data_IF_663126918378
#
_entry.id   IF_663126918378
#
_cell.length_a   1.000
_cell.length_b   1.000
_cell.length_c   1.000
_cell.angle_alpha   90.00
_cell.angle_beta   90.00
_cell.angle_gamma   90.00
#
_symmetry.space_group_name_H-M   'P 1'
#
loop_
_entity.id
_entity.type
_entity.pdbx_description
1 polymer ?
#
# COMPACT_ATOMS: atom_id res chain seq x y z
N UNK A 1 -21.60 20.36 -32.98
CA UNK A 1 -22.62 20.98 -31.77
C UNK A 1 -21.77 20.93 -30.61
N UNK A 2 -21.37 22.01 -30.57
CA UNK A 2 -20.10 22.67 -29.97
C UNK A 2 -20.93 22.95 -28.33
N UNK A 3 -20.62 21.99 -27.47
CA UNK A 3 -20.97 22.71 -25.99
C UNK A 3 -20.32 23.90 -25.27
N UNK A 4 -21.12 25.24 -25.32
CA UNK A 4 -20.40 26.35 -24.85
C UNK A 4 -20.38 26.05 -23.29
N UNK A 5 -19.44 25.50 -22.54
CA UNK A 5 -19.33 25.54 -20.98
C UNK A 5 -19.12 27.45 -20.53
N UNK A 6 -20.30 27.43 -19.92
CA UNK A 6 -20.37 28.85 -19.04
C UNK A 6 -19.74 28.49 -18.11
N UNK A 7 -18.39 29.50 -17.90
CA UNK A 7 -17.72 29.57 -16.76
C UNK A 7 -18.68 30.09 -16.03
N UNK A 8 -18.84 29.77 -15.00
CA UNK A 8 -19.67 30.43 -13.33
C UNK A 8 -18.92 31.38 -13.03
N UNK A 9 -19.76 32.83 -13.21
CA UNK A 9 -19.90 34.02 -12.73
C UNK A 9 -19.70 34.25 -11.28
N UNK A 10 -17.70 34.38 -11.19
CA UNK A 10 -17.19 34.85 -9.49
C UNK A 10 -18.34 36.06 -8.96
N UNK A 11 -18.99 35.36 -8.14
CA UNK A 11 -19.65 36.12 -7.32
C UNK A 11 -18.43 37.13 -6.73
N UNK A 12 -18.58 38.69 -6.98
CA UNK A 12 -18.41 39.42 -6.11
C UNK A 12 -17.94 39.08 -4.60
N UNK A 13 -17.18 39.12 -3.76
CA UNK A 13 -17.11 39.08 -2.39
C UNK A 13 -18.41 39.69 -1.52
N UNK A 14 -18.73 39.48 -0.77
CA UNK A 14 -19.75 40.10 0.07
C UNK A 14 -18.37 41.04 1.30
N UNK A 15 -18.73 42.21 1.42
CA UNK A 15 -18.05 42.98 2.13
C UNK A 15 -18.09 42.43 3.36
N UNK A 16 -16.74 42.12 3.83
CA UNK A 16 -16.78 41.86 5.51
C UNK A 16 -17.97 42.99 6.27
N UNK A 17 -18.83 42.14 7.32
CA UNK A 17 -19.51 42.74 8.06
C UNK A 17 -19.04 43.33 9.04
N UNK A 18 -19.02 45.13 9.87
CA UNK A 18 -18.21 45.15 11.00
C UNK A 18 -19.13 46.24 11.49
N UNK A 19 -19.49 45.88 12.85
CA UNK A 19 -20.02 46.69 13.95
C UNK A 19 -19.50 47.14 14.65
N UNK A 20 -20.14 48.43 15.21
CA UNK A 20 -19.48 50.01 15.50
C UNK A 20 -19.43 49.97 16.56
N UNK A 21 -19.94 50.36 18.08
CA UNK A 21 -20.27 50.24 19.48
C UNK A 21 -19.50 51.46 20.28
N UNK A 22 -19.78 52.53 20.66
CA UNK A 22 -19.51 53.95 20.97
C UNK A 22 -19.01 54.53 20.32
N UNK A 23 -18.27 54.47 19.06
CA UNK A 23 -17.55 55.02 18.48
C UNK A 23 -17.83 56.42 17.85
N UNK A 24 -17.68 57.39 17.71
CA UNK A 24 -17.81 58.71 17.07
C UNK A 24 -18.39 58.66 15.46
N UNK A 25 -19.44 59.48 15.33
CA UNK A 25 -19.85 59.52 13.53
C UNK A 25 -18.56 59.35 12.74
N UNK A 26 -17.75 60.31 12.76
CA UNK A 26 -16.82 61.00 12.59
C UNK A 26 -15.65 59.86 11.70
N UNK A 27 -15.81 58.58 12.47
CA UNK A 27 -14.86 57.68 12.44
C UNK A 27 -15.57 56.62 11.48
N UNK A 28 -16.75 56.19 12.13
CA UNK A 28 -17.58 54.98 11.68
C UNK A 28 -17.68 55.32 10.20
N UNK A 29 -18.19 56.51 9.41
CA UNK A 29 -18.13 57.33 8.30
C UNK A 29 -16.95 57.20 7.49
N UNK A 30 -15.97 57.50 7.81
CA UNK A 30 -14.62 57.33 6.46
C UNK A 30 -14.74 56.60 5.27
N UNK A 31 -14.75 57.23 4.16
CA UNK A 31 -14.46 56.24 3.31
C UNK A 31 -13.96 55.48 2.98
N UNK A 32 -12.91 55.12 3.19
CA UNK A 32 -12.11 54.25 2.72
C UNK A 32 -12.34 52.73 3.52
N UNK A 33 -12.83 53.09 5.13
CA UNK A 33 -13.62 51.65 5.87
C UNK A 33 -14.88 51.34 5.14
N UNK A 34 -15.36 52.05 4.82
CA UNK A 34 -16.57 51.83 4.21
C UNK A 34 -16.37 51.11 2.74
N UNK A 35 -15.62 51.55 2.66
CA UNK A 35 -15.00 50.57 1.55
C UNK A 35 -14.52 48.93 1.46
N UNK A 36 -14.27 49.10 2.53
CA UNK A 36 -13.68 47.34 3.04
C UNK A 36 -13.99 46.81 3.82
N UNK A 37 -15.16 47.79 4.61
CA UNK A 37 -16.70 47.07 5.12
C UNK A 37 -17.75 47.48 5.55
N UNK A 38 -18.77 46.44 5.79
CA UNK A 38 -19.95 47.18 5.73
C UNK A 38 -20.26 47.29 6.90
N UNK A 39 -19.89 48.50 7.33
CA UNK A 39 -19.76 49.15 9.13
C UNK A 39 -21.39 49.54 9.43
N UNK A 40 -21.87 48.78 10.24
CA UNK A 40 -23.19 49.44 11.26
C UNK A 40 -22.50 50.05 12.33
N UNK A 41 -23.19 51.46 12.89
CA UNK A 41 -22.93 51.63 14.40
C UNK A 41 -24.40 51.51 15.23
N UNK A 42 -23.92 50.44 15.91
CA UNK A 42 -25.04 50.62 16.84
C UNK A 42 -24.72 50.97 18.39
N UNK A 43 -25.96 51.04 18.99
CA UNK A 43 -25.85 50.86 20.43
C UNK A 43 -25.46 50.14 21.30
N UNK A 44 -24.92 50.92 22.46
CA UNK A 44 -24.52 49.48 23.25
C UNK A 44 -25.35 48.32 23.34
N UNK A 45 -26.33 48.50 24.22
CA UNK A 45 -28.02 47.81 24.63
C UNK A 45 -28.15 46.91 23.49
N UNK A 46 -27.39 47.40 22.14
CA UNK A 46 -28.15 46.21 20.76
C UNK A 46 -26.91 45.47 20.59
N UNK A 47 -25.97 45.44 20.76
CA UNK A 47 -24.39 45.02 21.08
C UNK A 47 -24.57 43.48 21.21
N UNK A 48 -24.61 43.21 21.97
CA UNK A 48 -24.98 41.77 22.55
C UNK A 48 -25.87 41.11 21.89
N UNK A 49 -26.77 41.25 21.77
CA UNK A 49 -28.00 40.95 20.75
C UNK A 49 -27.52 40.77 19.11
N UNK A 50 -26.91 41.62 18.80
CA UNK A 50 -26.10 41.84 17.18
C UNK A 50 -25.10 40.53 16.96
N UNK A 51 -24.70 40.75 18.46
CA UNK A 51 -23.29 39.53 17.95
C UNK A 51 -23.90 38.33 18.26
N UNK A 52 -24.49 37.63 19.32
CA UNK A 52 -25.41 36.85 19.62
C UNK A 52 -26.23 36.58 17.90
N UNK A 53 -27.25 37.02 17.18
CA UNK A 53 -27.41 36.65 15.99
C UNK A 53 -26.28 36.00 15.41
N UNK A 54 -24.93 36.68 15.37
CA UNK A 54 -23.92 35.97 14.19
C UNK A 54 -24.16 36.71 13.19
N UNK A 55 -22.93 36.57 11.98
CA UNK A 55 -22.54 37.30 10.69
C UNK A 55 -22.12 38.81 10.89
N UNK A 56 -21.59 38.71 11.93
CA UNK A 56 -20.65 40.18 12.25
C UNK A 56 -18.78 39.33 12.28
N UNK A 57 -18.44 39.97 11.27
CA UNK A 57 -16.75 39.58 10.80
C UNK A 57 -15.56 40.33 11.59
N UNK A 58 -16.17 42.01 11.81
CA UNK A 58 -15.52 42.79 13.00
C UNK A 58 -16.32 43.34 13.84
N UNK A 59 -15.50 43.12 14.91
CA UNK A 59 -16.27 44.49 15.94
C UNK A 59 -15.39 45.44 16.30
N UNK A 60 -15.69 46.90 16.32
CA UNK A 60 -15.16 48.08 16.50
C UNK A 60 -15.58 48.80 18.09
N UNK A 61 -14.66 48.44 18.89
CA UNK A 61 -15.03 49.22 20.49
C UNK A 61 -14.74 50.43 20.63
N UNK A 62 -15.34 51.33 21.26
CA UNK A 62 -14.83 52.87 21.52
C UNK A 62 -14.09 51.94 22.95
N UNK A 63 -12.91 52.44 23.20
CA UNK A 63 -11.58 52.51 24.28
C UNK A 63 -12.29 53.10 25.56
N UNK A 64 -13.23 54.00 25.64
CA UNK A 64 -13.33 54.78 26.63
C UNK A 64 -14.49 54.72 26.99
N UNK A 65 -15.71 53.39 26.53
CA UNK A 65 -16.97 52.95 27.21
C UNK A 65 -16.23 52.14 28.39
N UNK A 66 -17.73 52.22 28.96
CA UNK A 66 -17.14 52.02 31.11
C UNK A 66 -16.56 50.46 30.72
N UNK A 67 -15.61 50.59 31.80
CA UNK A 67 -14.86 49.06 32.24
C UNK A 67 -16.18 47.94 32.04
N UNK A 68 -17.59 48.03 32.69
CA UNK A 68 -18.36 47.25 32.61
C UNK A 68 -19.28 46.98 31.54
N UNK A 69 -19.20 47.69 30.51
CA UNK A 69 -19.66 47.56 29.15
C UNK A 69 -18.75 46.87 28.00
N UNK A 70 -17.28 47.24 28.28
CA UNK A 70 -16.55 46.74 27.36
C UNK A 70 -15.99 44.96 27.92
N UNK A 71 -16.34 44.63 29.57
CA UNK A 71 -16.47 43.73 30.23
C UNK A 71 -17.60 42.91 29.23
N UNK A 72 -18.32 43.31 29.51
CA UNK A 72 -19.53 42.53 28.89
C UNK A 72 -19.79 42.44 27.53
N UNK A 73 -19.69 43.10 26.49
CA UNK A 73 -19.19 42.98 25.15
C UNK A 73 -18.43 42.23 24.62
N UNK A 74 -16.91 42.32 25.53
CA UNK A 74 -15.78 41.35 25.14
C UNK A 74 -16.57 39.42 25.61
N UNK A 75 -16.66 39.40 26.97
CA UNK A 75 -17.14 38.32 27.11
C UNK A 75 -18.31 37.59 26.20
N UNK A 76 -19.09 38.56 25.68
CA UNK A 76 -19.99 37.81 24.60
C UNK A 76 -19.89 37.57 23.29
N UNK A 77 -18.39 37.70 22.60
CA UNK A 77 -17.53 37.62 21.87
C UNK A 77 -16.58 36.41 21.97
N UNK A 78 -16.19 35.87 23.37
CA UNK A 78 -15.53 34.82 23.15
C UNK A 78 -13.81 34.79 23.25
N UNK A 79 -13.05 34.36 23.63
CA UNK A 79 -11.68 34.68 23.43
C UNK A 79 -10.97 34.06 21.80
N UNK A 80 -10.36 34.99 21.42
CA UNK A 80 -9.66 34.60 20.36
C UNK A 80 -9.46 33.21 20.25
N UNK A 81 -9.31 32.80 18.73
CA UNK A 81 -9.31 31.45 18.15
C UNK A 81 -10.19 30.57 17.97
N UNK A 82 -11.52 31.18 18.70
CA UNK A 82 -12.87 30.40 18.55
C UNK A 82 -13.39 30.82 17.07
N UNK A 83 -13.41 29.59 16.43
CA UNK A 83 -14.27 30.04 15.07
C UNK A 83 -15.31 30.47 14.74
N UNK A 84 -15.78 31.70 13.51
CA UNK A 84 -16.43 32.02 13.50
C UNK A 84 -17.25 33.40 14.65
N UNK A 85 -16.06 33.86 15.63
CA UNK A 85 -16.14 35.11 16.10
C UNK A 85 -15.77 35.90 15.26
N UNK A 86 -15.80 37.45 15.36
CA UNK A 86 -16.15 38.98 15.07
C UNK A 86 -14.62 39.10 15.39
N UNK A 87 -13.38 39.20 14.35
CA UNK A 87 -12.27 40.33 14.85
C UNK A 87 -12.60 41.52 15.80
N UNK A 88 -12.20 41.95 16.89
CA UNK A 88 -12.48 42.58 18.00
C UNK A 88 -11.08 43.09 17.85
N UNK A 89 -11.62 44.88 17.63
CA UNK A 89 -10.61 45.87 17.56
C UNK A 89 -10.95 46.97 18.55
N UNK A 90 -10.14 47.35 19.79
CA UNK A 90 -10.74 48.63 20.25
C UNK A 90 -9.84 49.94 19.83
N UNK A 91 -10.55 50.86 19.59
CA UNK A 91 -9.94 51.98 19.09
C UNK A 91 -9.91 52.89 20.52
N UNK A 92 -8.50 53.50 20.92
CA UNK A 92 -8.47 54.39 21.85
C UNK A 92 -8.09 55.85 21.49
N UNK A 93 -8.56 56.37 21.94
CA UNK A 93 -8.61 58.15 22.24
C UNK A 93 -7.32 58.58 22.44
N UNK A 94 -6.69 59.76 22.52
CA UNK A 94 -5.38 60.30 22.54
C UNK A 94 -5.46 60.25 24.21
N UNK A 95 -6.60 60.35 24.90
CA UNK A 95 -6.45 59.87 26.29
C UNK A 95 -6.38 59.01 26.78
N UNK A 96 -7.12 57.57 26.06
CA UNK A 96 -7.23 56.91 26.53
C UNK A 96 -6.61 55.15 26.84
N UNK A 97 -5.78 55.30 27.76
CA UNK A 97 -5.09 53.98 28.05
C UNK A 97 -5.82 53.07 28.34
N UNK A 98 -4.63 52.22 27.38
CA UNK A 98 -4.95 50.50 27.25
C UNK A 98 -5.19 49.70 28.99
N UNK A 99 -4.79 50.53 29.74
CA UNK A 99 -5.40 49.75 31.01
C UNK A 99 -6.55 49.35 31.75
N UNK A 100 -7.59 50.43 30.92
CA UNK A 100 -9.25 50.40 31.35
C UNK A 100 -9.77 48.77 30.58
N UNK A 101 -8.86 48.26 29.53
CA UNK A 101 -9.75 46.54 29.58
C UNK A 101 -8.46 46.12 30.32
N UNK A 102 -10.01 44.77 31.25
CA UNK A 102 -8.99 43.97 32.72
C UNK A 102 -7.73 43.51 31.32
N UNK A 103 -7.05 42.62 32.80
CA UNK A 103 -5.71 41.98 32.11
C UNK A 103 -6.23 40.38 31.29
N UNK A 104 -7.31 40.71 31.99
CA UNK A 104 -8.46 38.94 31.74
C UNK A 104 -9.01 39.24 30.45
N UNK A 105 -9.37 40.14 30.26
CA UNK A 105 -10.24 40.49 28.97
C UNK A 105 -9.44 40.60 27.43
N UNK A 106 -8.14 40.59 27.82
CA UNK A 106 -6.88 40.83 26.76
C UNK A 106 -6.66 39.68 25.52
N UNK A 107 -7.10 38.87 26.02
CA UNK A 107 -7.30 37.58 25.27
C UNK A 107 -8.93 37.31 23.97
N UNK A 108 -9.56 38.35 24.49
CA UNK A 108 -10.79 38.67 23.84
C UNK A 108 -10.60 39.94 22.47
N UNK A 109 -9.21 40.81 22.85
CA UNK A 109 -9.14 41.48 21.52
C UNK A 109 -7.85 41.36 20.82
N UNK A 110 -8.33 41.31 19.80
CA UNK A 110 -7.14 40.96 18.65
C UNK A 110 -6.25 42.52 18.34
N UNK A 111 -6.46 43.72 18.59
CA UNK A 111 -6.15 44.36 18.11
C UNK A 111 -6.46 45.84 19.13
N UNK A 112 -5.49 46.84 19.12
CA UNK A 112 -5.66 48.45 19.82
C UNK A 112 -5.38 49.05 18.98
N UNK A 113 -6.07 49.91 18.70
CA UNK A 113 -5.76 51.48 17.53
C UNK A 113 -5.80 52.50 18.21
N UNK A 114 -4.95 53.38 18.26
CA UNK A 114 -4.86 55.06 18.81
C UNK A 114 -5.61 55.70 17.46
N UNK A 115 -6.47 56.05 17.47
CA UNK A 115 -7.79 57.33 16.97
C UNK A 115 -6.81 58.23 16.51
N UNK A 116 -5.71 58.57 16.77
CA UNK A 116 -4.60 59.83 16.77
C UNK A 116 -3.84 59.73 15.69
N UNK A 117 -3.55 57.83 15.27
CA UNK A 117 -2.67 57.70 14.21
C UNK A 117 -3.36 57.52 12.50
N UNK A 118 -4.40 58.17 12.83
CA UNK A 118 -4.93 57.82 11.41
C UNK A 118 -6.09 56.91 10.57
N UNK A 119 -6.65 56.93 10.21
CA UNK A 119 -7.29 55.76 9.24
C UNK A 119 -6.61 54.84 8.59
N UNK A 120 -5.41 55.31 7.89
CA UNK A 120 -4.70 54.88 7.33
C UNK A 120 -3.77 52.82 8.69
N UNK A 121 -4.06 53.82 9.57
CA UNK A 121 -3.19 52.95 10.44
C UNK A 121 -4.41 51.87 10.89
N UNK A 122 -5.58 51.95 11.54
CA UNK A 122 -7.29 51.45 11.77
C UNK A 122 -7.33 50.32 10.46
N UNK A 123 -7.27 50.86 9.29
CA UNK A 123 -7.19 50.06 8.01
C UNK A 123 -6.26 48.76 8.22
N UNK A 124 -4.78 49.19 8.30
CA UNK A 124 -3.94 48.30 8.06
C UNK A 124 -4.66 47.27 8.84
N UNK A 125 -4.53 47.44 10.49
CA UNK A 125 -4.59 46.72 11.45
C UNK A 125 -5.83 45.54 11.21
N UNK A 126 -7.19 46.15 10.32
CA UNK A 126 -8.01 45.66 10.42
C UNK A 126 -7.89 44.05 9.42
N UNK A 127 -7.48 45.11 8.14
CA UNK A 127 -6.96 44.06 7.18
C UNK A 127 -5.87 42.95 7.45
N UNK A 128 -4.97 43.07 8.52
CA UNK A 128 -4.25 42.30 8.61
C UNK A 128 -4.68 41.19 9.52
N UNK A 129 -5.69 42.05 10.97
CA UNK A 129 -6.60 40.61 11.41
C UNK A 129 -7.74 40.16 11.02
N UNK A 130 -8.38 40.53 9.84
CA UNK A 130 -8.97 39.97 8.80
C UNK A 130 -8.43 38.89 8.11
N UNK A 131 -7.23 39.06 7.63
CA UNK A 131 -6.33 37.97 6.32
C UNK A 131 -6.24 36.98 7.80
N UNK A 132 -5.85 37.21 8.49
CA UNK A 132 -4.99 35.79 9.66
C UNK A 132 -6.46 34.87 10.15
N UNK A 133 -7.72 35.90 10.19
CA UNK A 133 -8.27 34.90 10.84
C UNK A 133 -9.16 34.03 9.63
N UNK A 134 -9.28 34.50 8.24
CA UNK A 134 -9.44 34.05 6.99
C UNK A 134 -8.70 33.07 6.68
N UNK A 135 -7.28 33.10 6.77
CA UNK A 135 -6.04 32.15 6.85
C UNK A 135 -6.17 30.70 8.06
N UNK A 136 -6.84 31.36 9.30
CA UNK A 136 -6.74 30.14 10.46
C UNK A 136 -7.69 29.31 9.85
N UNK A 137 -9.16 30.19 9.55
CA UNK A 137 -10.42 29.53 9.23
C UNK A 137 -9.87 28.53 8.08
N UNK A 138 -9.58 28.63 7.28
CA UNK A 138 -9.01 28.02 5.81
C UNK A 138 -8.50 27.22 6.33
N UNK A 139 -7.07 27.25 6.81
CA UNK A 139 -6.28 25.97 7.68
C UNK A 139 -7.29 25.03 8.36
N UNK A 140 -8.01 25.72 9.51
CA UNK A 140 -9.44 24.54 10.19
C UNK A 140 -10.14 23.52 9.16
N UNK A 141 -10.73 24.39 8.30
CA UNK A 141 -11.49 23.50 7.45
C UNK A 141 -10.66 22.45 6.48
N UNK A 142 -9.39 22.65 5.98
CA UNK A 142 -8.47 22.27 5.39
C UNK A 142 -7.90 20.90 6.02
N UNK A 143 -7.74 21.22 7.65
CA UNK A 143 -7.20 20.08 8.15
C UNK A 143 -8.40 19.29 8.02
N UNK A 144 -9.51 19.41 8.86
CA UNK A 144 -10.85 19.02 8.88
C UNK A 144 -10.68 17.86 7.72
N UNK A 145 -10.80 18.38 6.50
CA UNK A 145 -10.78 17.54 5.72
C UNK A 145 -9.45 16.55 5.16
N UNK A 146 -8.69 17.10 5.76
CA UNK A 146 -7.29 16.08 5.59
C UNK A 146 -7.35 14.91 5.89
N UNK A 147 -7.69 14.86 7.92
CA UNK A 147 -7.95 14.57 8.40
C UNK A 147 -9.08 13.11 8.31
N UNK A 148 -10.24 13.99 7.62
CA UNK A 148 -11.70 12.77 7.15
C UNK A 148 -10.92 12.18 5.77
N UNK A 149 -10.19 12.25 5.02
CA UNK A 149 -9.49 11.88 3.76
C UNK A 149 -8.51 10.85 4.17
N UNK A 150 -7.61 10.95 5.25
CA UNK A 150 -6.81 10.07 5.79
C UNK A 150 -7.83 9.00 6.83
N UNK A 151 -8.85 8.84 7.28
CA UNK A 151 -9.67 7.94 8.05
C UNK A 151 -10.19 7.25 6.71
N UNK A 152 -10.42 7.66 5.75
CA UNK A 152 -11.33 7.12 4.77
C UNK A 152 -10.17 6.09 3.89
N UNK A 153 -8.92 6.60 3.73
CA UNK A 153 -7.46 5.44 3.00
C UNK A 153 -7.36 4.49 3.99
N UNK A 154 -7.04 5.40 5.41
CA UNK A 154 -7.14 3.69 6.02
C UNK A 154 -8.10 2.90 6.34
N UNK A 155 -9.66 3.16 6.25
CA UNK A 155 -10.53 2.09 6.21
C UNK A 155 -10.48 1.10 4.71
N UNK A 156 -9.97 1.97 3.55
CA UNK A 156 -9.35 1.29 2.14
C UNK A 156 -8.65 0.29 2.35
N UNK A 157 -7.50 0.95 2.81
CA UNK A 157 -5.95 0.07 3.48
C UNK A 157 -6.56 -1.24 4.08
N UNK A 158 -6.71 -1.04 5.13
CA UNK A 158 -6.94 -2.35 5.73
C UNK A 158 -8.74 -3.45 4.91
N UNK A 159 -9.15 -2.98 4.66
CA UNK A 159 -10.13 -3.89 3.81
C UNK A 159 -9.28 -4.14 2.69
N UNK A 160 -8.72 -3.86 1.87
CA UNK A 160 -7.76 -4.18 0.66
C UNK A 160 -6.55 -5.77 1.39
N UNK A 161 -6.20 -5.19 2.44
CA UNK A 161 -5.53 -6.31 3.09
C UNK A 161 -6.01 -7.62 3.74
N UNK A 162 -7.33 -7.32 4.12
CA UNK A 162 -8.07 -8.52 4.81
C UNK A 162 -8.33 -9.17 3.40
N UNK A 163 -8.69 -8.64 2.24
CA UNK A 163 -8.93 -9.57 0.58
C UNK A 163 -8.14 -9.96 0.62
N UNK A 164 -6.78 -9.29 0.59
CA UNK A 164 -5.61 -9.89 -0.13
C UNK A 164 -4.99 -11.30 1.07
N UNK A 165 -5.35 -10.80 2.54
CA UNK A 165 -4.98 -12.06 3.00
C UNK A 165 -6.17 -13.75 3.05
N UNK A 166 -7.28 -13.27 2.90
CA UNK A 166 -8.33 -14.60 2.17
C UNK A 166 -7.98 -14.93 1.27
N UNK A 167 -7.45 -14.03 0.01
CA UNK A 167 -6.99 -14.54 -1.20
C UNK A 167 -5.89 -15.56 -0.82
N UNK A 168 -4.87 -15.26 -0.01
CA UNK A 168 -3.73 -16.06 0.09
C UNK A 168 -4.02 -17.21 1.31
N UNK A 169 -5.04 -17.35 1.91
CA UNK A 169 -5.49 -18.75 2.48
C UNK A 169 -6.28 -19.25 1.85
N UNK A 170 -6.69 -18.94 0.76
CA UNK A 170 -7.22 -19.79 -0.90
C UNK A 170 -5.99 -20.27 -1.37
N UNK A 171 -5.05 -19.68 -2.09
CA UNK A 171 -3.82 -19.92 -2.43
C UNK A 171 -2.96 -21.19 -1.35
N UNK A 172 -2.91 -20.75 -0.16
CA UNK A 172 -2.52 -21.83 0.54
C UNK A 172 -2.98 -23.45 0.69
N UNK A 173 -4.44 -23.10 0.41
CA UNK A 173 -5.48 -24.68 0.61
C UNK A 173 -5.22 -25.32 -0.93
N UNK A 174 -4.78 -24.43 -1.82
CA UNK A 174 -4.38 -25.25 -3.07
C UNK A 174 -2.85 -25.76 -3.06
N UNK A 175 -2.33 -25.58 -1.82
CA UNK A 175 -1.08 -26.32 -2.10
C UNK A 175 -1.46 -27.93 -2.11
N UNK A 176 -0.27 -28.88 -1.94
CA UNK A 176 -0.62 -30.41 -2.30
C UNK A 176 -0.53 -30.73 -0.62
N UNK A 177 -1.07 -31.59 -0.78
CA UNK A 177 -1.53 -32.21 1.09
C UNK A 177 -0.28 -32.70 1.33
N UNK A 178 0.58 -32.66 2.27
CA UNK A 178 1.10 -33.51 3.06
C UNK A 178 1.15 -34.72 2.33
N UNK A 179 2.12 -35.48 1.59
CA UNK A 179 2.21 -36.86 1.04
C UNK A 179 3.29 -37.87 1.75
N UNK A 180 2.61 -38.78 2.38
CA UNK A 180 3.34 -39.96 2.81
C UNK A 180 3.76 -41.28 1.99
N UNK A 181 4.46 -41.38 1.22
CA UNK A 181 5.05 -42.60 0.32
C UNK A 181 6.35 -43.26 0.72
N UNK A 182 6.05 -44.36 0.82
CA UNK A 182 7.20 -45.59 1.01
C UNK A 182 8.41 -45.50 0.40
N UNK A 183 8.91 -44.75 -0.72
CA UNK A 183 9.91 -44.80 -1.95
C UNK A 183 9.83 -43.11 -1.25
N UNK A 184 9.78 -42.32 -1.18
CA UNK A 184 9.97 -40.85 -1.28
C UNK A 184 9.68 -40.43 0.10
N UNK A 185 11.12 -39.95 1.09
CA UNK A 185 11.20 -38.84 1.62
C UNK A 185 10.70 -37.32 1.44
N UNK A 186 9.95 -36.40 1.67
CA UNK A 186 9.39 -35.51 1.05
C UNK A 186 9.16 -34.10 1.58
N UNK A 187 10.45 -32.94 1.42
CA UNK A 187 10.22 -31.66 2.61
C UNK A 187 9.75 -30.26 1.22
N UNK A 188 9.05 -29.93 1.76
CA UNK A 188 8.97 -28.41 0.68
C UNK A 188 8.60 -27.29 2.03
N UNK A 189 9.00 -25.98 1.03
CA UNK A 189 8.60 -24.37 1.76
C UNK A 189 8.25 -24.48 0.44
N UNK A 190 6.80 -23.19 0.93
CA UNK A 190 6.47 -21.67 0.28
C UNK A 190 6.37 -20.61 1.00
N UNK A 191 6.93 -19.70 0.81
CA UNK A 191 7.19 -18.45 1.21
C UNK A 191 6.73 -17.01 0.42
N UNK A 192 5.17 -17.12 0.15
CA UNK A 192 5.37 -15.75 -1.21
C UNK A 192 5.42 -14.41 -0.41
N UNK A 193 5.97 -14.00 -1.15
CA UNK A 193 6.62 -12.58 -1.16
C UNK A 193 5.75 -11.61 -0.34
N UNK A 194 4.54 -11.57 -0.72
CA UNK A 194 3.33 -10.58 -0.06
C UNK A 194 2.15 -11.84 0.48
N UNK A 195 1.45 -11.53 0.68
CA UNK A 195 -0.05 -11.92 0.93
C UNK A 195 -0.25 -13.08 0.12
N UNK A 196 -0.20 -13.47 -1.70
CA UNK A 196 -0.18 -13.92 -2.43
C UNK A 196 1.18 -14.13 -3.47
N UNK A 197 1.22 -15.38 -3.72
CA UNK A 197 2.61 -15.54 -4.83
C UNK A 197 2.15 -16.30 -6.21
N UNK A 198 2.71 -16.10 -7.10
CA UNK A 198 3.16 -16.66 -8.75
C UNK A 198 3.70 -17.90 -8.57
N UNK A 199 4.63 -18.32 -7.55
CA UNK A 199 5.06 -19.58 -7.71
C UNK A 199 3.68 -20.61 -7.38
N UNK A 200 3.82 -22.02 -8.31
CA UNK A 200 3.25 -22.94 -8.19
C UNK A 200 3.56 -24.35 -8.25
N UNK A 201 3.31 -24.86 -7.29
CA UNK A 201 4.06 -26.04 -6.36
C UNK A 201 3.05 -26.96 -6.56
N UNK A 202 3.53 -28.30 -6.79
CA UNK A 202 2.29 -29.71 -7.01
C UNK A 202 3.11 -31.13 -6.34
N UNK A 203 2.56 -31.53 -5.38
CA UNK A 203 2.94 -33.24 -5.70
C UNK A 203 1.64 -34.10 -5.86
N UNK A 204 1.77 -34.83 -6.87
CA UNK A 204 0.98 -35.93 -7.21
C UNK A 204 1.12 -36.81 -7.02
N UNK A 205 0.46 -38.01 -6.71
CA UNK A 205 0.50 -39.14 -6.51
C UNK A 205 -0.20 -39.67 -8.01
N UNK A 206 0.46 -40.75 -8.84
CA UNK A 206 0.24 -41.01 -9.96
C UNK A 206 -0.14 -42.47 -10.07
N UNK A 207 -0.23 -42.89 -9.04
CA UNK A 207 -0.39 -44.10 -8.20
C UNK A 207 0.53 -45.05 -7.47
N UNK A 208 0.31 -46.03 -7.19
CA UNK A 208 1.20 -47.08 -6.16
C UNK A 208 2.85 -46.60 -6.08
N UNK A 209 3.18 -46.90 -7.38
CA UNK A 209 4.62 -46.54 -7.46
C UNK A 209 4.93 -45.35 -8.51
N UNK A 210 4.14 -44.40 -8.46
CA UNK A 210 4.77 -42.64 -9.78
C UNK A 210 4.15 -41.71 -9.01
N UNK A 211 4.95 -40.66 -8.30
CA UNK A 211 4.65 -39.36 -8.60
C UNK A 211 5.24 -38.62 -9.08
N UNK A 212 4.27 -37.16 -9.34
CA UNK A 212 5.08 -36.10 -10.13
C UNK A 212 4.99 -35.25 -9.09
N UNK A 213 6.32 -34.55 -9.66
CA UNK A 213 6.86 -33.30 -8.66
C UNK A 213 6.51 -31.97 -9.83
N UNK A 214 6.19 -31.09 -9.92
CA UNK A 214 5.77 -29.71 -10.42
C UNK A 214 5.87 -28.68 -9.70
N UNK A 215 7.24 -27.68 -10.60
CA UNK A 215 7.25 -25.98 -9.96
C UNK A 215 7.37 -25.76 -10.86
N UNK A 216 6.57 -24.19 -10.79
CA UNK A 216 6.34 -23.54 -12.41
C UNK A 216 6.52 -22.19 -11.35
N UNK A 217 6.95 -20.89 -11.91
CA UNK A 217 6.66 -19.54 -11.83
C UNK A 217 5.94 -18.58 -12.89
N UNK A 218 5.09 -18.18 -12.53
CA UNK A 218 4.15 -16.99 -13.19
C UNK A 218 4.45 -15.78 -13.84
N UNK A 219 4.78 -15.24 -14.96
CA UNK A 219 5.00 -13.80 -14.95
C UNK A 219 4.11 -12.54 -14.24
N UNK A 220 4.80 -12.19 -13.12
CA UNK A 220 4.34 -11.04 -12.41
C UNK A 220 4.15 -11.47 -10.74
N UNK A 221 3.53 -10.11 -10.79
CA UNK A 221 3.47 -10.35 -8.79
C UNK A 221 1.93 -10.35 -8.68
N UNK A 222 1.70 -10.72 -7.32
CA UNK A 222 0.09 -10.75 -6.49
C UNK A 222 -0.88 -11.13 -6.90
N UNK A 223 -1.77 -10.90 -7.06
CA UNK A 223 -3.16 -11.18 -7.65
C UNK A 223 -3.23 -11.59 -9.02
N UNK A 224 -2.62 -11.16 -10.18
CA UNK A 224 -2.60 -11.64 -11.33
C UNK A 224 -1.87 -12.56 -11.41
N UNK A 225 -0.99 -12.70 -11.04
CA UNK A 225 0.29 -14.06 -11.02
C UNK A 225 -0.41 -15.06 -10.39
N UNK A 226 -1.04 -14.88 -8.82
CA UNK A 226 -1.62 -16.14 -8.09
C UNK A 226 -3.09 -16.50 -9.11
N UNK A 227 -3.78 -15.85 -10.35
CA UNK A 227 -4.80 -16.46 -10.81
C UNK A 227 -4.04 -17.20 -11.94
N UNK A 228 -3.02 -16.66 -12.84
CA UNK A 228 -2.06 -17.47 -13.67
C UNK A 228 -1.72 -19.12 -13.10
N UNK A 229 -1.11 -18.59 -11.99
CA UNK A 229 -0.51 -20.40 -11.24
C UNK A 229 -2.01 -20.92 -10.78
N UNK A 230 -3.01 -20.67 -10.32
CA UNK A 230 -4.21 -21.26 -10.44
C UNK A 230 -4.63 -21.83 -11.86
N UNK A 231 -4.45 -21.13 -12.78
CA UNK A 231 -4.93 -21.28 -13.70
C UNK A 231 -3.68 -22.52 -14.41
N UNK A 232 -2.63 -22.27 -14.41
CA UNK A 232 -1.62 -23.44 -14.75
C UNK A 232 -1.95 -24.85 -13.70
N UNK A 233 -2.28 -24.88 -12.82
CA UNK A 233 -2.50 -25.94 -12.15
C UNK A 233 -3.80 -26.47 -12.61
N UNK A 234 -5.08 -25.65 -12.98
CA UNK A 234 -6.01 -26.01 -13.82
C UNK A 234 -5.72 -27.43 -14.99
N UNK A 235 -4.82 -26.77 -16.05
CA UNK A 235 -4.61 -26.93 -16.92
C UNK A 235 -3.89 -28.02 -16.59
N UNK A 236 -2.84 -28.46 -15.78
CA UNK A 236 -2.07 -29.49 -15.73
C UNK A 236 -2.89 -30.30 -15.23
N UNK A 237 -3.34 -30.91 -14.20
CA UNK A 237 -4.81 -31.52 -13.24
C UNK A 237 -5.37 -31.77 -14.42
N UNK A 238 -6.36 -30.98 -15.53
CA UNK A 238 -7.48 -31.59 -16.92
C UNK A 238 -6.34 -32.59 -17.39
N UNK A 239 -5.11 -32.48 -17.87
CA UNK A 239 -4.13 -33.15 -19.01
C UNK A 239 -3.98 -34.36 -18.17
N UNK A 240 -3.69 -34.29 -17.04
CA UNK A 240 -3.20 -35.54 -15.98
C UNK A 240 -3.85 -35.80 -16.13
N UNK A 241 -5.33 -36.08 -15.95
CA UNK A 241 -6.67 -36.86 -15.84
C UNK A 241 -7.11 -37.54 -17.03
N UNK A 242 -6.96 -36.87 -18.40
CA UNK A 242 -6.86 -37.41 -19.55
C UNK A 242 -6.35 -38.51 -19.89
N UNK A 243 -5.58 -39.49 -19.13
CA UNK A 243 -4.94 -40.36 -19.26
C UNK A 243 -3.10 -40.75 -19.05
N UNK A 244 -2.88 -42.02 -19.38
CA UNK A 244 -1.10 -41.95 -19.13
C UNK A 244 -0.48 -41.37 -20.49
N UNK A 245 0.58 -40.99 -20.37
CA UNK A 245 1.43 -40.09 -21.24
C UNK A 245 3.02 -40.04 -20.86
N UNK A 246 3.60 -39.42 -21.66
CA UNK A 246 4.67 -38.81 -21.83
C UNK A 246 4.83 -37.90 -20.89
N UNK A 247 6.06 -37.26 -20.36
CA UNK A 247 5.89 -35.79 -19.66
C UNK A 247 6.09 -34.55 -20.88
N UNK A 248 6.70 -35.44 -21.75
CA UNK A 248 7.00 -34.27 -23.16
C UNK A 248 5.29 -33.95 -23.19
N UNK A 249 4.50 -35.12 -23.78
CA UNK A 249 2.96 -34.78 -24.27
C UNK A 249 2.49 -34.48 -23.44
N UNK A 250 2.70 -34.44 -22.05
CA UNK A 250 1.79 -33.96 -20.75
C UNK A 250 2.04 -32.24 -21.17
N UNK A 251 3.01 -31.63 -21.04
CA UNK A 251 3.39 -30.78 -21.36
C UNK A 251 3.20 -29.85 -22.60
N UNK A 252 3.45 -30.20 -23.48
CA UNK A 252 3.23 -30.00 -24.94
C UNK A 252 1.76 -29.69 -24.63
N UNK A 253 0.73 -30.59 -24.32
CA UNK A 253 -0.87 -30.31 -23.76
C UNK A 253 -1.41 -29.15 -23.10
N UNK A 254 -0.51 -29.21 -22.16
CA UNK A 254 -0.57 -28.27 -20.94
C UNK A 254 -0.22 -26.77 -21.74
N UNK A 255 0.55 -26.68 -22.31
CA UNK A 255 0.95 -25.24 -23.48
C UNK A 255 0.00 -24.91 -24.49
N UNK A 256 -0.54 -25.81 -25.03
CA UNK A 256 -1.51 -25.21 -25.62
C UNK A 256 -2.88 -24.96 -24.86
N UNK A 257 -3.52 -25.42 -24.20
CA UNK A 257 -4.40 -24.92 -22.99
C UNK A 257 -3.75 -24.09 -22.37
N UNK A 258 -2.96 -23.98 -21.90
CA UNK A 258 -2.34 -22.63 -21.01
C UNK A 258 -2.51 -21.63 -22.17
N UNK A 259 -1.77 -21.74 -23.51
CA UNK A 259 -2.19 -20.27 -24.69
C UNK A 259 -3.34 -20.46 -24.85
N UNK A 260 -4.00 -21.00 -25.22
CA UNK A 260 -5.75 -21.07 -25.40
C UNK A 260 -6.42 -19.78 -24.54
N UNK A 261 -6.25 -20.29 -23.02
CA UNK A 261 -7.00 -19.41 -21.98
C UNK A 261 -6.27 -18.57 -21.07
N UNK A 262 -5.16 -18.06 -21.75
CA UNK A 262 -4.25 -17.34 -20.94
C UNK A 262 -4.36 -15.86 -22.00
N UNK A 263 -4.11 -14.40 -21.43
CA UNK A 263 -4.54 -13.26 -22.46
C UNK A 263 -2.99 -13.28 -23.29
N UNK A 264 -3.03 -13.20 -24.36
CA UNK A 264 -1.33 -13.03 -24.81
C UNK A 264 -0.03 -12.15 -24.51
N UNK A 265 1.03 -12.55 -24.33
CA UNK A 265 1.63 -12.02 -23.67
C UNK A 265 2.27 -12.43 -22.35
N UNK A 266 1.02 -12.95 -21.62
CA UNK A 266 2.16 -13.89 -20.25
C UNK A 266 2.25 -15.45 -20.33
N UNK A 267 3.34 -15.61 -19.54
CA UNK A 267 3.41 -16.76 -20.03
C UNK A 267 4.14 -17.53 -18.46
N UNK A 268 4.41 -18.98 -18.60
CA UNK A 268 5.05 -19.38 -16.98
C UNK A 268 6.31 -20.16 -17.16
N UNK A 269 7.19 -20.11 -16.53
CA UNK A 269 8.03 -21.39 -16.33
C UNK A 269 7.53 -21.90 -16.14
N UNK A 270 7.64 -23.67 -16.16
CA UNK A 270 7.25 -24.75 -15.68
C UNK A 270 9.02 -25.97 -15.12
N UNK A 271 8.78 -26.49 -14.21
CA UNK A 271 9.45 -27.82 -14.34
C UNK A 271 8.62 -28.70 -13.88
N UNK A 272 8.22 -30.27 -14.67
CA UNK A 272 7.80 -31.33 -14.24
C UNK A 272 8.31 -32.11 -14.35
N UNK A 273 8.16 -33.39 -13.60
CA UNK A 273 8.89 -34.73 -13.31
C UNK A 273 8.08 -35.72 -12.86
N UNK A 274 8.33 -36.76 -12.98
CA UNK A 274 7.60 -38.42 -12.89
C UNK A 274 8.77 -39.03 -12.43
N UNK A 275 8.32 -39.60 -10.88
CA UNK A 275 9.51 -40.10 -10.14
C UNK A 275 8.69 -41.76 -10.20
N UNK A 276 9.35 -42.60 -11.25
CA UNK A 276 8.99 -43.80 -11.14
C UNK A 276 9.76 -45.08 -10.64
N UNK A 277 8.80 -44.98 -9.45
CA UNK A 277 10.02 -46.06 -8.16
C UNK A 277 10.24 -47.57 -8.78
N UNK A 278 8.81 -48.47 -9.23
CA UNK A 278 9.31 -49.51 -9.96
C UNK A 278 10.19 -49.85 -10.82
N UNK A 279 10.20 -48.54 -12.44
CA UNK A 279 11.31 -48.84 -13.19
C UNK A 279 12.61 -47.93 -12.64
N UNK A 280 13.02 -47.23 -11.46
CA UNK A 280 13.95 -46.25 -11.11
C UNK A 280 14.36 -45.34 -12.18
N UNK A 281 13.16 -44.60 -12.57
CA UNK A 281 13.32 -43.83 -13.35
C UNK A 281 13.18 -42.29 -13.23
N UNK A 282 13.49 -41.15 -13.02
CA UNK A 282 13.35 -40.19 -13.14
C UNK A 282 13.33 -39.93 -14.63
N UNK A 283 11.42 -39.37 -14.82
CA UNK A 283 11.50 -38.59 -16.22
C UNK A 283 11.45 -37.45 -16.21
N UNK A 284 11.71 -36.47 -16.77
CA UNK A 284 11.29 -34.63 -16.68
C UNK A 284 11.52 -34.07 -18.09
N UNK A 285 10.79 -32.59 -18.10
CA UNK A 285 10.36 -31.93 -18.71
C UNK A 285 11.06 -30.46 -17.74
N UNK A 286 11.79 -29.80 -18.83
CA UNK A 286 11.71 -28.00 -18.05
C UNK A 286 11.54 -27.11 -18.82
N UNK A 287 10.60 -26.49 -18.96
CA UNK A 287 9.70 -25.71 -19.78
C UNK A 287 10.28 -24.55 -19.47
N UNK A 288 11.52 -23.84 -19.62
CA UNK A 288 11.82 -22.52 -18.77
C UNK A 288 12.38 -22.27 -17.61
N UNK A 289 12.24 -23.33 -16.88
CA UNK A 289 12.41 -23.27 -15.21
C UNK A 289 13.88 -22.59 -15.28
N UNK A 290 13.87 -22.45 -13.79
CA UNK A 290 15.64 -22.30 -13.12
C UNK A 290 15.64 -23.60 -13.23
N UNK A 291 16.79 -24.43 -13.26
CA UNK A 291 17.40 -25.14 -13.30
C UNK A 291 17.42 -26.56 -12.10
N UNK A 292 16.34 -27.08 -12.05
CA UNK A 292 16.59 -28.00 -10.58
C UNK A 292 17.73 -29.55 -10.74
N UNK A 293 18.01 -29.47 -9.83
CA UNK A 293 19.01 -30.28 -9.98
C UNK A 293 19.25 -31.93 -9.08
N UNK A 294 19.51 -32.79 -9.59
CA UNK A 294 19.90 -34.39 -8.45
C UNK A 294 21.20 -34.28 -8.11
N UNK A 295 21.03 -34.38 -6.81
CA UNK A 295 22.25 -34.75 -5.91
C UNK A 295 22.29 -36.26 -6.09
N UNK A 296 23.44 -36.91 -6.54
CA UNK A 296 23.07 -38.51 -6.51
C UNK A 296 23.79 -38.83 -4.59
N UNK A 297 24.00 -39.75 -4.39
CA UNK A 297 24.13 -40.50 -2.93
C UNK A 297 25.66 -40.44 -3.00
N UNK A 298 26.62 -40.35 -3.71
CA UNK A 298 27.83 -39.87 -3.75
C UNK A 298 28.53 -38.83 -3.63
N UNK A 299 27.16 -37.55 -3.92
CA UNK A 299 27.33 -36.51 -4.03
C UNK A 299 27.50 -35.79 -5.37
N UNK A 300 27.72 -36.39 -6.42
CA UNK A 300 27.63 -35.42 -7.53
C UNK A 300 25.89 -34.80 -7.68
N UNK A 301 26.48 -33.78 -8.51
CA UNK A 301 24.96 -32.97 -8.84
C UNK A 301 24.80 -33.20 -10.52
N UNK A 302 23.79 -33.30 -10.88
CA UNK A 302 23.54 -33.32 -12.28
C UNK A 302 22.03 -32.22 -12.52
N UNK A 303 22.54 -30.79 -13.59
CA UNK A 303 21.18 -30.37 -13.57
C UNK A 303 19.97 -30.64 -14.75
N UNK A 304 19.21 -30.50 -14.45
CA UNK A 304 17.63 -31.07 -15.32
C UNK A 304 17.18 -30.21 -15.81
N UNK A 305 17.85 -30.21 -17.55
CA UNK A 305 18.21 -28.55 -18.12
C UNK A 305 17.36 -29.21 -19.52
N UNK A 306 16.84 -30.57 -19.83
CA UNK A 306 16.26 -31.09 -21.20
C UNK A 306 14.76 -30.34 -20.92
N UNK A 307 13.97 -29.78 -21.82
CA UNK A 307 12.60 -29.24 -22.10
C UNK A 307 12.68 -28.29 -23.29
N UNK A 308 12.13 -27.04 -22.88
CA UNK A 308 11.97 -26.11 -24.23
C UNK A 308 11.73 -24.60 -23.59
N UNK A 309 11.00 -24.14 -24.24
CA UNK A 309 10.68 -22.77 -23.85
C UNK A 309 9.66 -22.09 -22.71
N UNK A 310 9.53 -21.43 -22.45
CA UNK A 310 8.41 -21.39 -21.36
C UNK A 310 6.95 -21.71 -21.64
N UNK A 311 6.43 -21.70 -21.25
CA UNK A 311 4.99 -21.80 -21.55
C UNK A 311 3.98 -21.00 -21.78
N UNK A 312 3.34 -20.70 -22.90
CA UNK A 312 2.23 -19.74 -22.92
C UNK A 312 3.01 -18.94 -24.01
N UNK A 313 4.45 -19.11 -23.82
CA UNK A 313 4.75 -17.84 -24.80
C UNK A 313 4.67 -17.97 -26.82
N UNK A 314 4.59 -19.15 -27.23
CA UNK A 314 4.14 -19.87 -28.29
C UNK A 314 2.83 -21.10 -28.49
N UNK A 315 2.17 -21.16 -29.20
CA UNK A 315 1.39 -21.99 -29.18
C UNK A 315 1.80 -23.45 -29.49
N UNK A 316 3.01 -23.19 -30.40
CA UNK A 316 3.34 -24.37 -31.29
C UNK A 316 4.64 -24.79 -30.67
N UNK A 317 4.61 -24.11 -29.46
CA UNK A 317 5.85 -24.77 -28.72
C UNK A 317 6.01 -26.65 -28.02
N UNK A 318 7.42 -26.91 -28.56
CA UNK A 318 7.33 -28.25 -28.30
C UNK A 318 8.58 -28.76 -27.53
N UNK A 319 8.24 -29.51 -26.85
CA UNK A 319 8.98 -30.18 -25.16
C UNK A 319 9.94 -31.21 -25.29
N UNK A 320 11.10 -31.43 -25.26
CA UNK A 320 11.96 -32.64 -25.22
C UNK A 320 11.63 -33.32 -23.65
N UNK A 321 11.42 -34.42 -23.43
CA UNK A 321 11.46 -35.32 -22.58
C UNK A 321 13.13 -35.78 -22.10
N UNK A 322 13.72 -36.09 -20.78
CA UNK A 322 14.78 -36.54 -20.41
C UNK A 322 14.62 -37.77 -19.72
N UNK A 323 14.77 -39.05 -19.84
CA UNK A 323 14.84 -39.75 -18.66
C UNK A 323 16.32 -40.31 -17.69
N UNK A 324 16.09 -40.18 -16.78
CA UNK A 324 17.63 -40.32 -15.94
C UNK A 324 17.44 -41.63 -15.14
N UNK A 325 18.21 -42.46 -14.56
CA UNK A 325 17.99 -43.45 -13.42
C UNK A 325 18.23 -42.83 -12.27
N UNK A 326 17.02 -43.03 -11.32
CA UNK A 326 16.85 -42.54 -10.21
C UNK A 326 17.08 -43.43 -9.01
N UNK A 327 18.17 -43.56 -8.02
CA UNK A 327 18.74 -44.26 -7.60
C UNK A 327 18.17 -44.33 -6.17
N UNK A 328 18.03 -45.18 -4.86
CA UNK A 328 17.73 -44.74 -3.58
C UNK A 328 19.23 -44.10 -2.94
N UNK A 329 18.55 -42.86 -2.15
CA UNK A 329 19.96 -41.72 -1.52
C UNK A 329 19.86 -40.71 -2.52
N UNK A 330 19.38 -41.04 -3.83
CA UNK A 330 19.31 -39.94 -4.56
C UNK A 330 18.44 -38.67 -4.67
N UNK A 331 18.55 -37.48 -4.38
CA UNK A 331 17.76 -36.35 -4.02
C UNK A 331 17.66 -35.46 -5.09
N UNK A 332 16.25 -34.84 -5.26
CA UNK A 332 16.27 -33.95 -6.39
C UNK A 332 15.76 -32.18 -5.52
N UNK A 333 16.51 -31.35 -5.84
CA UNK A 333 15.83 -29.95 -5.39
C UNK A 333 15.80 -29.41 -6.50
N UNK A 334 14.20 -29.08 -6.56
CA UNK A 334 13.34 -27.62 -7.06
C UNK A 334 13.44 -26.72 -6.33
N UNK A 335 13.49 -25.54 -6.72
CA UNK A 335 13.46 -24.12 -6.11
C UNK A 335 13.11 -22.80 -7.22
N UNK A 336 12.84 -21.96 -7.11
CA UNK A 336 12.00 -20.70 -7.48
C UNK A 336 13.65 -19.90 -7.71
N UNK A 337 13.54 -18.61 -8.34
CA UNK A 337 14.52 -17.69 -8.64
C UNK A 337 14.29 -16.73 -6.85
N UNK A 338 13.36 -16.98 -6.44
CA UNK A 338 13.60 -16.13 -4.82
C UNK A 338 14.33 -16.98 -4.05
N UNK A 339 15.19 -18.00 -4.01
CA UNK A 339 16.13 -18.43 -3.90
C UNK A 339 17.20 -18.39 -3.69
N UNK A 340 17.27 -18.18 -5.37
CA UNK A 340 18.81 -17.88 -5.50
C UNK A 340 18.91 -16.64 -5.99
N UNK A 341 18.50 -15.88 -6.01
CA UNK A 341 18.57 -14.22 -6.34
C UNK A 341 18.54 -13.35 -5.29
N UNK A 342 18.38 -14.38 -3.75
CA UNK A 342 17.94 -14.07 -2.88
C UNK A 342 19.65 -12.76 -2.14
N UNK A 343 19.23 -11.53 -2.35
CA UNK A 343 20.05 -10.48 -2.04
C UNK A 343 21.04 -10.31 -0.30
N UNK A 344 22.23 -10.38 -0.08
CA UNK A 344 22.66 -10.17 0.99
C UNK A 344 22.62 -8.44 1.35
N UNK A 345 23.23 -7.93 2.33
CA UNK A 345 23.51 -6.61 2.40
C UNK A 345 24.14 -5.58 1.70
N UNK A 346 25.34 -6.92 0.98
CA UNK A 346 25.79 -5.84 -0.37
C UNK A 346 24.88 -6.15 -1.57
N UNK A 347 23.97 -6.74 -1.81
CA UNK A 347 23.27 -6.62 -2.89
C UNK A 347 23.99 -7.71 -4.24
N UNK A 348 24.53 -8.68 -3.24
CA UNK A 348 25.05 -9.92 -3.88
C UNK A 348 23.87 -10.94 -3.81
N UNK A 349 23.59 -12.02 -5.01
CA UNK A 349 22.65 -12.98 -4.86
C UNK A 349 23.21 -14.36 -4.11
N UNK A 350 22.22 -14.95 -3.38
CA UNK A 350 22.49 -16.09 -2.88
C UNK A 350 23.53 -17.50 -3.77
N UNK A 351 22.55 -17.30 -5.17
CA UNK A 351 23.13 -18.22 -6.23
C UNK A 351 22.98 -19.58 -6.28
N UNK A 352 22.93 -20.22 -7.43
CA UNK A 352 22.35 -21.56 -7.42
C UNK A 352 23.68 -22.59 -6.75
N UNK A 353 25.00 -21.94 -6.88
CA UNK A 353 26.17 -22.69 -6.69
C UNK A 353 26.19 -23.32 -5.07
N UNK A 354 25.74 -21.69 -4.42
CA UNK A 354 25.82 -22.51 -2.92
C UNK A 354 24.49 -23.10 -2.87
N UNK A 355 23.30 -22.59 -3.41
CA UNK A 355 22.78 -23.88 -2.94
C UNK A 355 22.96 -25.23 -3.06
N UNK A 356 23.63 -25.76 -4.21
CA UNK A 356 24.19 -26.97 -4.95
C UNK A 356 25.49 -27.49 -3.65
N UNK A 357 25.76 -26.56 -3.13
CA UNK A 357 27.16 -26.71 -1.80
C UNK A 357 26.34 -27.79 -0.80
N UNK A 358 25.41 -26.68 -0.48
CA UNK A 358 24.36 -26.54 0.92
C UNK A 358 23.94 -28.08 0.55
N UNK A 359 22.75 -28.01 -0.71
CA UNK A 359 22.23 -29.63 -1.19
C UNK A 359 23.16 -31.14 -0.79
N UNK A 360 24.37 -30.90 -1.29
CA UNK A 360 25.52 -31.98 -0.85
C UNK A 360 26.11 -31.91 -0.07
N UNK A 361 25.94 -31.21 1.33
CA UNK A 361 26.62 -31.09 2.43
C UNK A 361 25.17 -31.54 3.38
N UNK A 362 24.04 -31.46 2.66
CA UNK A 362 23.06 -31.78 3.69
C UNK A 362 22.46 -33.60 2.99
N UNK A 363 22.81 -34.24 2.45
CA UNK A 363 22.75 -35.41 1.24
C UNK A 363 22.35 -36.87 2.25
N UNK A 364 22.87 -36.57 2.95
CA UNK A 364 22.26 -38.04 3.99
C UNK A 364 21.35 -37.56 5.26
N UNK A 365 20.94 -36.40 5.08
CA UNK A 365 19.84 -36.08 5.96
C UNK A 365 18.37 -36.30 5.41
N UNK A 366 17.59 -36.40 6.41
CA UNK A 366 16.17 -36.46 5.76
C UNK A 366 16.13 -35.45 5.72
N UNK A 367 14.58 -35.05 4.45
CA UNK A 367 14.28 -34.21 3.29
C UNK A 367 14.12 -33.16 4.51
N UNK A 368 13.33 -33.01 5.49
CA UNK A 368 13.32 -32.26 5.69
C UNK A 368 14.57 -31.38 6.72
N UNK A 369 15.36 -32.15 7.04
CA UNK A 369 15.96 -31.52 7.85
C UNK A 369 17.35 -31.09 7.05
N UNK A 370 17.55 -31.35 5.47
CA UNK A 370 17.97 -30.45 4.49
C UNK A 370 17.45 -29.61 3.72
N UNK A 371 15.88 -29.24 3.58
CA UNK A 371 15.17 -28.51 3.70
C UNK A 371 15.19 -27.16 4.30
N UNK A 372 15.54 -27.14 5.93
CA UNK A 372 15.99 -26.68 6.77
C UNK A 372 17.03 -26.00 6.76
N UNK A 373 17.94 -26.78 7.01
CA UNK A 373 19.34 -26.18 6.75
C UNK A 373 19.33 -25.85 5.19
N UNK A 374 18.89 -25.58 3.86
CA UNK A 374 19.44 -24.89 2.86
C UNK A 374 18.60 -23.49 3.04
N UNK A 375 17.41 -23.69 4.06
CA UNK A 375 16.85 -22.31 3.91
C UNK A 375 17.26 -21.31 5.43
N UNK A 376 18.37 -21.97 6.35
CA UNK A 376 19.19 -21.53 6.79
C UNK A 376 20.26 -21.34 6.57
N UNK A 377 20.82 -21.68 5.24
CA UNK A 377 21.88 -20.75 4.56
C UNK A 377 21.61 -19.50 3.84
N UNK A 378 19.71 -19.67 3.38
CA UNK A 378 19.92 -18.46 2.25
C UNK A 378 19.57 -17.75 3.15
N UNK A 379 18.59 -17.67 4.52
CA UNK A 379 18.14 -16.72 5.42
C UNK A 379 19.17 -16.46 5.93
N UNK A 380 20.58 -16.98 6.59
CA UNK A 380 21.61 -16.03 7.12
C UNK A 380 22.47 -15.42 5.81
N UNK A 381 22.48 -15.77 4.37
CA UNK A 381 23.05 -14.85 3.62
C UNK A 381 22.13 -13.69 3.27
N UNK A 382 20.45 -13.91 3.66
CA UNK A 382 19.88 -12.20 3.26
C UNK A 382 20.39 -11.57 4.95
N UNK A 383 20.52 -11.69 5.96
CA UNK A 383 20.96 -10.96 6.94
C UNK A 383 20.00 -10.19 7.15
N UNK A 384 18.81 -10.28 7.29
CA UNK A 384 17.29 -9.93 7.86
C UNK A 384 16.87 -8.84 6.42
N UNK A 385 17.70 -8.82 5.23
CA UNK A 385 16.79 -8.11 3.92
C UNK A 385 15.69 -9.01 3.47
N UNK A 386 14.44 -7.58 3.20
CA UNK A 386 13.33 -8.37 2.82
C UNK A 386 13.28 -9.41 1.69
N UNK A 387 12.89 -10.49 1.55
CA UNK A 387 12.36 -11.19 -0.11
C UNK A 387 11.95 -10.45 -1.06
N UNK A 388 12.67 -10.17 -2.51
CA UNK A 388 12.31 -9.45 -3.29
C UNK A 388 11.43 -10.51 -4.26
N UNK A 389 11.23 -11.95 -4.44
CA UNK A 389 10.41 -12.65 -4.91
C UNK A 389 9.94 -13.61 -4.15
N UNK A 390 8.95 -14.15 -4.19
CA UNK A 390 8.37 -15.51 -3.99
C UNK A 390 9.26 -16.71 -3.74
N UNK A 391 9.41 -17.45 -2.56
CA UNK A 391 10.34 -18.33 -2.20
C UNK A 391 10.06 -19.71 -2.06
N UNK A 392 10.45 -20.94 -3.00
CA UNK A 392 10.22 -21.43 -3.12
C UNK A 392 11.35 -23.08 -3.11
N UNK A 393 10.87 -24.12 -2.65
CA UNK A 393 12.26 -24.94 -2.03
C UNK A 393 11.27 -26.37 -1.74
N UNK A 394 11.99 -27.17 -2.74
CA UNK A 394 11.76 -28.93 -2.73
C UNK A 394 12.73 -29.40 -2.44
N UNK A 395 12.85 -30.23 -1.59
CA UNK A 395 13.57 -31.70 -1.23
C UNK A 395 12.81 -32.70 -1.35
N UNK A 396 13.43 -33.72 -2.34
CA UNK A 396 12.85 -35.10 -2.71
C UNK A 396 13.31 -36.14 -2.74
N UNK A 397 14.10 -36.65 -1.51
CA UNK A 397 14.50 -38.07 -1.72
C UNK A 397 14.06 -39.16 -1.95
N UNK A 398 14.81 -40.38 -3.23
CA UNK A 398 14.21 -41.23 -3.14
C UNK A 398 14.71 -42.43 -1.95
N UNK A 399 13.82 -43.63 -1.24
CA UNK A 399 14.39 -43.97 -0.25
C UNK A 399 14.01 -45.03 -0.55
#
# INVERSE_FOLDING_TARGET
MSASTSVPELATPERPRAVAVGLTPGLTSLPSLREMLEVRSIAVTEAIEVLQAGGVDALLLDGELPAEVLSRVLESVGPNGIPGRPVVVVVLSEHGHRTQVETRLLEHVDDFVNADRGEEALLARLRNALRVRGTLAELTRKNAELEGLYGRLETMAQRMAEELRLAGNLQRSLLPPPLNHKHLDLAREFIPMREIGGDYLDVLALGPSRIALVLGDVMGKGVPAALLAANLKACLHAQLQAGDTSAAELVNRVNRLFWEVTPKGLFASLFFSILDFERGILSYVNAGHDYPFLVRSDGRVEDLVTGGTLLGLLESSTYDEAEIPLDSGDTIVLYSDGVTDRDNATGQPFGVERLKAAAVGSRRDPARIALYTLLGEIQGWAAGQSPEDDLTLVVARAT
#
